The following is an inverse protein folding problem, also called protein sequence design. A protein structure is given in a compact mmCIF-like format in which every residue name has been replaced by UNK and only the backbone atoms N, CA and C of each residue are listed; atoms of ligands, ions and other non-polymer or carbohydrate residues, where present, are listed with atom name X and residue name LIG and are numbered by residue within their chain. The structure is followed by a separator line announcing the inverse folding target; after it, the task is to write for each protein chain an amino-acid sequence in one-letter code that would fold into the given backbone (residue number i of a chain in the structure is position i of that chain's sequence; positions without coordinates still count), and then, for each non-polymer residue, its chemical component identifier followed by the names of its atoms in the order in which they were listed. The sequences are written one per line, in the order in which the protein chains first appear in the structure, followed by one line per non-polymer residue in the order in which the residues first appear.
data_IF_829401922550
#
_entry.id   IF_829401922550
#
_cell.length_a   1.000
_cell.length_b   1.000
_cell.length_c   1.000
_cell.angle_alpha   90.00
_cell.angle_beta   90.00
_cell.angle_gamma   90.00
#
_symmetry.space_group_name_H-M   'P 1'
#
loop_
_entity.id
_entity.type
_entity.pdbx_description
1 polymer ?
#
# COMPACT_ATOMS: atom_id res chain seq x y z
N UNK A 1 -39.71 23.33 -42.57
CA UNK A 1 -39.30 23.79 -41.29
C UNK A 1 -37.62 23.26 -40.56
N UNK A 2 -36.30 23.86 -40.59
CA UNK A 2 -35.66 23.42 -40.18
C UNK A 2 -35.37 23.72 -39.12
N UNK A 3 -35.10 22.58 -37.80
CA UNK A 3 -34.89 23.19 -36.66
C UNK A 3 -32.87 23.59 -36.49
N UNK A 4 -32.79 24.69 -35.74
CA UNK A 4 -31.14 24.58 -35.99
C UNK A 4 -30.93 23.96 -34.15
N UNK A 5 -29.94 23.55 -33.76
CA UNK A 5 -29.31 23.16 -32.82
C UNK A 5 -29.03 24.69 -31.40
N UNK A 6 -29.16 24.34 -30.62
CA UNK A 6 -28.89 25.19 -29.57
C UNK A 6 -27.87 24.33 -28.77
N UNK A 7 -26.96 25.44 -28.91
CA UNK A 7 -25.95 25.01 -27.87
C UNK A 7 -26.12 25.33 -26.34
N UNK A 8 -26.43 23.60 -25.54
CA UNK A 8 -26.55 23.88 -23.86
C UNK A 8 -25.37 23.76 -24.10
N UNK A 9 -24.17 24.90 -23.25
CA UNK A 9 -23.66 25.06 -22.15
C UNK A 9 -23.78 24.87 -20.89
N UNK A 10 -24.16 23.38 -20.79
CA UNK A 10 -24.11 23.35 -18.99
C UNK A 10 -22.73 23.05 -18.58
N UNK A 11 -21.97 24.15 -17.49
CA UNK A 11 -20.87 23.95 -16.58
C UNK A 11 -21.69 23.47 -15.53
N UNK A 12 -21.45 21.98 -15.39
CA UNK A 12 -22.23 21.79 -14.11
C UNK A 12 -20.49 21.92 -13.20
N UNK A 13 -20.49 22.39 -12.34
CA UNK A 13 -19.42 22.16 -11.51
C UNK A 13 -19.43 21.52 -10.07
N UNK A 14 -19.12 20.25 -10.62
CA UNK A 14 -19.46 18.62 -9.58
C UNK A 14 -18.24 19.22 -8.50
N UNK A 15 -18.72 19.44 -7.33
CA UNK A 15 -18.22 20.11 -6.30
C UNK A 15 -17.58 18.70 -5.66
N UNK A 16 -15.65 18.48 -6.17
CA UNK A 16 -15.07 17.98 -5.54
C UNK A 16 -15.60 17.20 -4.26
N UNK A 17 -16.20 15.95 -3.83
CA UNK A 17 -15.57 15.33 -2.57
C UNK A 17 -14.23 14.64 -3.27
N UNK A 18 -13.43 15.76 -2.09
CA UNK A 18 -12.11 15.51 -2.67
C UNK A 18 -11.97 14.07 -1.33
N UNK A 19 -11.85 12.73 -2.50
CA UNK A 19 -10.99 11.38 -1.67
C UNK A 19 -9.38 11.60 -1.62
N UNK A 20 -9.12 11.74 -0.09
CA UNK A 20 -8.44 12.12 0.37
C UNK A 20 -7.56 10.40 0.54
N UNK A 21 -7.13 10.16 -0.83
CA UNK A 21 -6.18 8.48 -0.72
C UNK A 21 -4.82 8.85 -1.37
N UNK A 22 -4.08 8.42 -0.62
CA UNK A 22 -2.71 8.34 -1.29
C UNK A 22 -2.68 7.07 -2.55
N UNK A 23 -3.05 7.32 -3.22
CA UNK A 23 -3.11 6.55 -4.84
C UNK A 23 -1.91 7.09 -5.37
N UNK A 24 -1.16 5.84 -5.50
CA UNK A 24 0.04 6.10 -6.67
C UNK A 24 -1.26 5.63 -7.51
N UNK A 25 -1.64 6.75 -8.39
CA UNK A 25 -2.21 6.26 -9.66
C UNK A 25 -2.03 5.74 -10.35
N UNK A 26 -1.72 4.57 -10.82
CA UNK A 26 -1.30 3.39 -12.24
C UNK A 26 -1.70 2.02 -12.01
N UNK A 27 -1.66 1.22 -13.52
CA UNK A 27 -1.96 0.04 -13.35
C UNK A 27 -0.86 -0.39 -12.78
N UNK A 28 0.04 -0.22 -12.27
CA UNK A 28 1.44 -1.25 -11.57
C UNK A 28 1.07 -1.16 -10.07
N UNK A 29 0.28 -0.88 -9.63
CA UNK A 29 -0.14 -0.94 -8.29
C UNK A 29 -0.84 -2.32 -7.83
N UNK A 30 -1.77 -3.14 -9.03
CA UNK A 30 -2.33 -3.84 -9.17
C UNK A 30 -1.78 -5.50 -9.06
N UNK A 31 -0.16 -4.72 -10.01
CA UNK A 31 0.73 -6.00 -10.76
C UNK A 31 1.89 -5.55 -9.41
N UNK A 32 2.06 -5.03 -7.94
CA UNK A 32 2.76 -5.00 -7.12
C UNK A 32 2.59 -6.50 -6.23
N UNK A 33 3.82 -6.98 -6.02
CA UNK A 33 3.96 -8.05 -4.96
C UNK A 33 3.63 -7.26 -3.25
N UNK A 34 2.27 -7.73 -2.88
CA UNK A 34 2.33 -7.71 -1.46
C UNK A 34 3.00 -8.07 -0.31
N UNK A 35 4.31 -7.42 -0.15
CA UNK A 35 5.34 -7.91 0.47
C UNK A 35 5.36 -8.24 2.16
N UNK A 36 5.18 -9.11 3.10
CA UNK A 36 5.11 -9.13 3.99
C UNK A 36 6.85 -9.26 4.74
N UNK A 37 7.23 -8.45 5.02
CA UNK A 37 8.59 -8.83 5.52
C UNK A 37 8.56 -8.90 7.45
N UNK A 38 9.43 -10.14 7.33
CA UNK A 38 9.76 -10.39 9.09
C UNK A 38 11.48 -10.66 9.09
N UNK A 39 11.52 -10.87 10.16
CA UNK A 39 12.81 -11.40 11.13
C UNK A 39 13.03 -13.13 10.17
N UNK A 40 14.19 -13.43 10.00
CA UNK A 40 13.81 -14.96 9.88
C UNK A 40 13.91 -15.66 10.84
N UNK A 41 13.08 -16.69 10.29
CA UNK A 41 12.29 -18.08 11.05
C UNK A 41 11.02 -17.46 12.31
N UNK A 42 10.86 -16.29 11.73
CA UNK A 42 9.35 -15.62 12.87
C UNK A 42 7.84 -15.72 12.53
N UNK A 43 7.96 -16.51 11.57
CA UNK A 43 6.82 -17.19 10.51
C UNK A 43 6.52 -18.47 9.96
N UNK A 44 5.93 -19.40 10.73
CA UNK A 44 5.51 -21.00 10.17
C UNK A 44 5.51 -21.23 8.62
N UNK A 45 6.56 -21.90 8.31
CA UNK A 45 6.54 -22.45 6.66
C UNK A 45 5.34 -22.90 6.26
N UNK A 46 4.61 -23.75 7.04
CA UNK A 46 3.20 -24.27 6.97
C UNK A 46 2.05 -22.53 6.81
N UNK A 47 2.13 -21.66 7.89
CA UNK A 47 1.22 -20.35 7.42
C UNK A 47 1.90 -19.79 6.21
N UNK A 48 3.15 -19.08 5.72
CA UNK A 48 3.67 -18.90 4.63
C UNK A 48 2.47 -19.99 3.52
N UNK A 49 3.05 -21.26 3.59
CA UNK A 49 2.60 -22.18 2.49
C UNK A 49 0.83 -21.35 1.98
N UNK A 50 -0.05 -21.59 3.56
CA UNK A 50 -1.11 -21.58 3.10
C UNK A 50 -1.62 -19.84 2.72
N UNK A 51 -0.98 -19.20 3.18
CA UNK A 51 -1.15 -17.62 2.80
C UNK A 51 -1.04 -17.32 1.54
N UNK A 52 -0.14 -17.97 0.81
CA UNK A 52 0.84 -17.89 -0.49
C UNK A 52 -0.53 -18.44 -1.47
N UNK A 53 -0.62 -19.56 -1.12
CA UNK A 53 -2.04 -20.50 -1.59
C UNK A 53 -3.08 -19.76 -1.61
N UNK A 54 -3.75 -18.69 -0.93
CA UNK A 54 -5.06 -17.74 -0.53
C UNK A 54 -5.02 -16.84 -1.33
N UNK A 55 -3.27 -16.40 -1.13
CA UNK A 55 -3.01 -14.97 -2.09
C UNK A 55 -2.00 -14.98 -3.03
N UNK A 56 -2.46 -14.69 -4.19
CA UNK A 56 -1.17 -15.38 -5.49
C UNK A 56 -0.48 -13.69 -5.68
N UNK A 57 -0.93 -12.93 -4.97
CA UNK A 57 0.81 -11.75 -4.56
C UNK A 57 1.04 -11.40 -3.36
N UNK A 58 0.70 -12.35 -2.87
CA UNK A 58 1.75 -12.18 -1.70
C UNK A 58 2.85 -12.76 -2.02
N UNK A 59 4.16 -12.04 -1.61
CA UNK A 59 5.38 -12.64 -0.96
C UNK A 59 5.61 -12.52 0.44
N UNK A 60 6.33 -13.27 0.70
CA UNK A 60 7.57 -13.16 1.76
C UNK A 60 8.52 -12.33 2.01
N UNK A 61 9.66 -11.62 2.52
CA UNK A 61 10.72 -11.93 2.68
C UNK A 61 11.30 -11.61 4.17
N UNK A 62 12.44 -11.40 4.39
CA UNK A 62 13.37 -12.17 5.39
C UNK A 62 14.29 -10.80 5.49
N UNK A 63 14.43 -10.28 6.82
CA UNK A 63 15.62 -9.29 7.26
C UNK A 63 16.61 -9.54 8.21
N UNK A 64 17.80 -9.26 8.85
CA UNK A 64 18.75 -9.92 9.26
C UNK A 64 18.40 -8.68 10.63
N UNK A 65 17.84 -7.40 9.94
CA UNK A 65 18.50 -6.29 10.80
C UNK A 65 16.84 -4.76 10.93
N UNK A 66 16.48 -4.50 12.08
CA UNK A 66 15.71 -3.44 11.71
C UNK A 66 15.91 -2.30 10.88
N UNK A 67 17.36 -1.90 10.51
CA UNK A 67 18.05 -0.88 9.59
C UNK A 67 17.78 -1.01 8.47
N UNK A 68 17.80 -2.53 8.02
CA UNK A 68 17.67 -3.20 6.79
C UNK A 68 16.16 -2.67 6.48
N UNK A 69 15.08 -3.20 7.96
CA UNK A 69 13.70 -3.01 7.07
C UNK A 69 13.33 -1.35 7.01
N UNK A 70 13.72 -0.75 8.26
CA UNK A 70 13.82 0.35 7.73
C UNK A 70 14.04 0.98 6.24
N UNK A 71 14.91 0.55 5.97
CA UNK A 71 15.53 1.32 4.72
C UNK A 71 14.52 1.13 3.57
N UNK A 72 13.69 -0.76 3.41
CA UNK A 72 13.10 -1.05 2.86
C UNK A 72 11.56 -0.29 2.84
N UNK A 73 11.18 -0.22 4.55
CA UNK A 73 9.64 0.63 4.19
C UNK A 73 10.06 2.14 3.74
N UNK A 74 11.07 2.77 3.94
CA UNK A 74 11.82 4.12 3.10
C UNK A 74 11.25 4.25 1.92
N UNK A 75 11.84 2.97 1.18
CA UNK A 75 11.95 2.61 -0.16
C UNK A 75 10.44 2.14 -0.97
N UNK A 76 9.81 2.32 0.23
CA UNK A 76 8.12 1.73 -0.27
C UNK A 76 8.36 -0.02 -0.96
N UNK A 77 9.79 -0.63 -0.53
CA UNK A 77 9.67 -2.11 -1.04
C UNK A 77 8.78 -2.91 0.19
N UNK A 78 8.34 -2.61 1.27
CA UNK A 78 8.20 -3.19 2.01
C UNK A 78 6.25 -2.54 1.97
N UNK A 79 5.42 -3.79 2.70
CA UNK A 79 3.95 -3.60 2.20
C UNK A 79 3.37 -3.49 3.68
N UNK A 80 3.72 -4.55 4.73
CA UNK A 80 3.82 -5.23 6.15
C UNK A 80 4.52 -5.97 6.57
N UNK A 81 5.13 -5.52 8.14
CA UNK A 81 6.12 -6.08 8.65
C UNK A 81 5.88 -5.78 9.92
N UNK A 82 6.89 -7.11 10.86
CA UNK A 82 7.19 -7.10 12.04
C UNK A 82 8.55 -6.64 12.78
N UNK A 83 8.64 -5.26 13.02
CA UNK A 83 9.63 -4.38 13.50
C UNK A 83 9.88 -4.79 14.92
N UNK A 84 11.13 -4.38 15.53
CA UNK A 84 10.93 -4.02 17.04
C UNK A 84 10.09 -2.83 17.46
N UNK A 85 10.55 -2.19 18.56
CA UNK A 85 9.62 -1.21 19.00
C UNK A 85 9.76 0.21 18.20
N UNK A 86 11.54 0.48 18.37
CA UNK A 86 12.02 1.56 18.24
C UNK A 86 11.96 2.34 16.49
N UNK A 87 12.16 0.78 16.17
CA UNK A 87 11.67 1.07 14.59
C UNK A 87 10.71 1.19 13.86
N UNK A 88 9.48 0.63 14.21
CA UNK A 88 7.98 0.80 14.46
C UNK A 88 7.71 2.39 14.82
N UNK A 89 8.40 3.22 15.99
CA UNK A 89 8.21 4.41 16.53
C UNK A 89 9.35 5.80 15.85
N UNK A 90 10.01 4.93 15.03
CA UNK A 90 11.17 5.90 13.80
C UNK A 90 9.92 6.08 11.97
N UNK A 91 9.16 5.41 12.09
CA UNK A 91 8.63 5.07 10.66
C UNK A 91 7.42 5.61 11.46
N UNK A 92 6.35 6.08 12.60
CA UNK A 92 5.79 6.89 12.60
C UNK A 92 6.00 8.16 12.90
N UNK A 93 7.08 8.68 13.27
CA UNK A 93 7.64 10.14 13.30
C UNK A 93 7.90 10.35 11.84
N UNK A 94 8.17 9.99 11.04
CA UNK A 94 8.75 10.13 9.95
C UNK A 94 7.37 10.10 9.10
N UNK A 95 6.24 9.06 9.37
CA UNK A 95 5.18 9.98 8.70
C UNK A 95 4.81 8.69 7.85
N UNK A 96 5.82 7.50 7.77
CA UNK A 96 5.68 6.66 6.40
C UNK A 96 4.85 5.01 6.62
N UNK A 97 4.18 4.80 8.31
CA UNK A 97 3.09 4.00 8.56
C UNK A 97 1.68 4.42 8.23
N UNK A 98 0.67 4.14 7.85
CA UNK A 98 -0.45 4.03 7.33
C UNK A 98 -1.21 3.76 8.79
N UNK A 99 -2.04 4.64 9.64
CA UNK A 99 -2.73 4.24 10.72
C UNK A 99 -4.06 3.21 10.47
N UNK A 100 -4.00 2.29 10.92
CA UNK A 100 -4.43 0.81 10.80
C UNK A 100 -5.91 1.52 11.08
N UNK A 101 -6.79 0.96 10.45
CA UNK A 101 -8.76 1.66 10.55
C UNK A 101 -9.22 0.46 11.19
N UNK A 102 -9.59 0.24 12.57
CA UNK A 102 -10.07 -0.90 12.94
C UNK A 102 -11.99 -0.97 13.41
#
# INVERSE_FOLDING_TARGET
MKKKPVKLIVSALALSSVLVTSCEAGANLLNRNFVYANFESYMSPNLQSELRQTYNNLQFDAFASNEKALTNFKNKTYTIGTLSTYAVLDLIHQGILQKLDW
#
